data_IF_147291723971
#
_entry.id   IF_147291723971
#
_cell.length_a   1.000
_cell.length_b   1.000
_cell.length_c   1.000
_cell.angle_alpha   90.00
_cell.angle_beta   90.00
_cell.angle_gamma   90.00
#
_symmetry.space_group_name_H-M   'P 1'
#
loop_
_entity.id
_entity.type
_entity.pdbx_description
1 polymer ?
#
# COMPACT_ATOMS: atom_id res chain seq x y z
N UNK A 1 -4.61 8.47 -13.11
CA UNK A 1 -3.15 10.06 -13.30
C UNK A 1 -2.11 9.38 -12.12
N UNK A 2 -2.56 9.62 -11.12
CA UNK A 2 -1.73 10.33 -9.53
C UNK A 2 -0.33 8.95 -10.27
N UNK A 3 -0.85 7.61 -10.57
CA UNK A 3 0.57 6.54 -10.28
C UNK A 3 1.28 6.56 -11.52
N UNK A 4 0.67 7.44 -12.28
CA UNK A 4 1.69 7.37 -13.79
C UNK A 4 2.67 9.17 -13.98
N UNK A 5 2.04 9.45 -12.80
CA UNK A 5 2.87 10.82 -12.76
C UNK A 5 4.12 10.21 -11.84
N UNK A 6 4.30 9.44 -10.56
CA UNK A 6 4.78 8.92 -9.57
C UNK A 6 5.78 7.99 -10.58
N UNK A 7 5.02 7.14 -11.67
CA UNK A 7 6.10 6.14 -12.02
C UNK A 7 7.09 6.93 -13.02
N UNK A 8 6.39 8.03 -13.72
CA UNK A 8 7.26 8.85 -14.85
C UNK A 8 8.46 9.53 -14.04
N UNK A 9 8.37 10.04 -13.22
CA UNK A 9 9.12 10.85 -12.25
C UNK A 9 10.07 9.98 -11.49
N UNK A 10 10.21 8.60 -10.92
CA UNK A 10 10.79 7.87 -10.78
C UNK A 10 12.01 6.90 -11.96
N UNK A 11 10.78 7.00 -12.91
CA UNK A 11 11.71 6.40 -14.01
C UNK A 11 12.66 7.49 -14.66
N UNK A 12 12.00 8.82 -14.69
CA UNK A 12 13.10 9.68 -14.86
C UNK A 12 14.27 10.50 -14.48
N UNK A 13 14.34 10.55 -13.22
CA UNK A 13 14.95 10.74 -12.25
C UNK A 13 16.08 9.51 -11.30
N UNK A 14 15.74 8.33 -12.11
CA UNK A 14 16.76 6.78 -11.47
C UNK A 14 16.49 7.23 -9.79
N UNK A 15 15.59 8.21 -8.99
CA UNK A 15 15.37 7.90 -7.68
C UNK A 15 14.54 6.83 -7.15
N UNK A 16 14.85 6.03 -6.19
CA UNK A 16 14.09 5.25 -5.35
C UNK A 16 12.70 5.65 -5.21
N UNK A 17 11.63 5.43 -5.75
CA UNK A 17 10.31 5.38 -5.92
C UNK A 17 10.00 5.68 -4.08
N UNK A 18 10.66 5.08 -3.26
CA UNK A 18 10.58 4.94 -1.94
C UNK A 18 10.53 6.24 -1.08
N UNK A 19 11.64 7.28 -1.44
CA UNK A 19 11.59 8.56 -1.36
C UNK A 19 10.56 9.41 -1.78
N UNK A 20 9.83 9.28 -2.54
CA UNK A 20 8.99 10.48 -3.13
C UNK A 20 7.10 9.47 -2.78
N UNK A 21 7.13 8.67 -2.16
CA UNK A 21 6.55 8.16 -1.14
C UNK A 21 6.38 8.65 0.40
N UNK A 22 7.67 8.52 0.81
CA UNK A 22 7.73 9.31 1.68
C UNK A 22 7.56 10.90 1.91
N UNK A 23 7.43 11.69 0.74
CA UNK A 23 7.20 12.63 1.09
C UNK A 23 5.66 13.04 1.24
N UNK A 24 5.07 12.21 0.79
CA UNK A 24 3.63 12.29 1.08
C UNK A 24 3.09 12.51 2.35
N UNK A 25 2.63 13.20 2.95
CA UNK A 25 1.62 13.82 4.18
C UNK A 25 1.22 13.03 4.36
N UNK A 26 0.29 12.06 4.21
CA UNK A 26 -0.82 11.20 4.58
C UNK A 26 -0.55 9.90 4.22
N UNK A 27 -0.85 8.62 5.17
CA UNK A 27 -0.68 7.72 5.22
C UNK A 27 -1.44 7.08 3.90
N UNK A 28 -2.55 7.50 3.62
CA UNK A 28 -3.60 6.89 3.00
C UNK A 28 -3.36 7.20 1.40
N UNK A 29 -2.36 8.64 1.19
CA UNK A 29 -1.38 8.90 -0.29
C UNK A 29 -0.59 8.11 -0.30
N UNK A 30 -0.07 7.65 0.89
CA UNK A 30 1.43 6.55 0.57
C UNK A 30 0.88 5.21 0.29
N UNK A 31 -0.16 4.95 0.48
CA UNK A 31 -0.85 3.30 0.18
C UNK A 31 -1.03 3.30 -0.83
N UNK A 32 -2.16 4.46 -1.37
CA UNK A 32 -2.63 4.45 -2.92
C UNK A 32 -0.95 4.52 -3.78
N UNK A 33 -0.41 5.16 -3.29
CA UNK A 33 0.88 5.14 -4.58
C UNK A 33 1.90 4.25 -4.54
N UNK A 34 2.32 3.41 -3.51
CA UNK A 34 2.85 1.71 -3.20
C UNK A 34 1.77 0.91 -4.14
N UNK A 35 0.27 0.95 -4.10
CA UNK A 35 -0.74 0.15 -4.66
C UNK A 35 -0.18 0.49 -6.31
N UNK A 36 -0.53 1.88 -6.56
CA UNK A 36 -0.27 1.48 -8.01
C UNK A 36 1.41 1.24 -8.65
N UNK A 37 2.10 1.15 -7.77
CA UNK A 37 3.65 0.90 -8.36
C UNK A 37 3.96 -0.82 -7.96
N UNK A 38 2.78 -1.21 -7.79
CA UNK A 38 2.78 -2.66 -7.62
C UNK A 38 3.37 -3.04 -6.29
N UNK A 39 4.17 -1.97 -4.94
CA UNK A 39 4.47 -2.55 -4.01
C UNK A 39 3.53 -2.84 -3.02
N UNK A 40 2.68 -3.97 -3.05
CA UNK A 40 1.73 -4.08 -2.54
C UNK A 40 1.82 -4.72 -0.63
N UNK A 41 3.30 -5.13 -0.68
CA UNK A 41 3.84 -5.45 0.97
C UNK A 41 4.20 -4.18 1.62
N UNK A 42 4.68 -3.18 1.13
CA UNK A 42 4.99 -1.94 1.61
C UNK A 42 3.09 -0.84 1.96
N UNK A 43 2.47 -0.90 0.98
CA UNK A 43 1.11 -0.29 1.09
C UNK A 43 0.67 -1.09 2.62
N UNK A 44 0.41 -2.66 2.57
CA UNK A 44 -0.11 -3.03 3.51
C UNK A 44 1.09 -2.67 4.94
N UNK A 45 2.22 -2.72 4.87
CA UNK A 45 2.76 -1.73 6.03
C UNK A 45 2.52 -0.54 6.64
N UNK A 46 2.30 0.35 5.77
CA UNK A 46 1.76 1.68 6.01
C UNK A 46 0.30 1.61 6.51
N UNK A 47 -0.63 0.99 5.98
CA UNK A 47 -2.15 0.64 6.33
C UNK A 47 -2.03 0.36 7.76
N UNK A 48 -1.52 -0.94 8.17
CA UNK A 48 -1.73 -1.82 9.18
C UNK A 48 -0.95 -0.32 10.04
N UNK A 49 0.22 0.40 9.74
CA UNK A 49 0.80 1.05 11.21
C UNK A 49 -0.55 2.44 11.54
N UNK A 50 -0.62 2.70 10.13
CA UNK A 50 -1.72 3.70 10.39
C UNK A 50 -3.17 3.30 11.28
N UNK A 51 -3.61 2.43 11.32
CA UNK A 51 -4.75 1.47 12.10
C UNK A 51 -5.52 1.71 11.23
N UNK A 52 -6.00 1.94 9.57
CA UNK A 52 -7.07 2.43 8.77
C UNK A 52 -6.85 0.97 8.25
N UNK A 53 -8.19 0.69 8.66
CA UNK A 53 -9.17 -0.33 8.43
C UNK A 53 -9.09 -0.48 6.57
N UNK A 54 -9.82 0.46 6.35
CA UNK A 54 -10.27 1.06 4.92
C UNK A 54 -9.00 1.04 3.80
N UNK A 55 -7.66 1.41 4.63
CA UNK A 55 -6.64 1.23 3.69
C UNK A 55 -6.07 -0.38 3.44
N UNK A 56 -6.33 -0.82 4.63
CA UNK A 56 -6.19 -2.27 4.58
C UNK A 56 -7.04 -3.35 3.60
N UNK A 57 -8.56 -2.99 4.15
CA UNK A 57 -9.27 -3.35 3.05
C UNK A 57 -8.89 -3.46 1.34
N UNK A 58 -8.71 -1.70 1.18
CA UNK A 58 -8.07 -1.41 -0.31
C UNK A 58 -6.90 -2.44 -0.58
N UNK A 59 -6.28 -2.42 0.14
CA UNK A 59 -4.71 -3.12 -0.11
C UNK A 59 -5.05 -5.01 -0.45
N UNK A 60 -5.80 -5.62 0.30
CA UNK A 60 -6.56 -6.84 0.27
C UNK A 60 -7.30 -6.79 -0.65
N UNK A 61 -7.97 -6.15 -1.21
CA UNK A 61 -8.72 -6.48 -2.98
C UNK A 61 -7.19 -6.06 -4.01
N UNK A 62 -6.52 -5.09 -3.86
CA UNK A 62 -5.73 -4.90 -4.83
C UNK A 62 -4.72 -6.15 -4.75
N UNK A 63 -4.05 -7.05 -3.64
CA UNK A 63 -3.36 -7.99 -3.99
C UNK A 63 -4.22 -8.97 -4.46
N UNK A 64 -5.72 -9.40 -4.05
CA UNK A 64 -6.21 -10.54 -4.73
C UNK A 64 -6.63 -10.42 -6.24
N UNK A 65 -6.61 -8.97 -6.67
CA UNK A 65 -6.88 -8.97 -7.96
C UNK A 65 -5.32 -8.84 -8.80
N UNK A 66 -4.24 -8.47 -8.05
CA UNK A 66 -2.88 -9.33 -8.66
C UNK A 66 -2.29 -10.38 -8.61
N UNK A 67 -3.10 -11.27 -7.50
CA UNK A 67 -2.91 -12.36 -6.99
C UNK A 67 -1.55 -12.42 -6.44
N UNK A 68 -1.63 -11.15 -5.84
CA UNK A 68 -0.52 -11.28 -4.44
C UNK A 68 -0.95 -12.31 -3.68
N UNK A 69 -1.17 -13.11 -3.48
CA UNK A 69 -1.72 -14.24 -2.00
C UNK A 69 -1.10 -14.21 -0.66
N UNK A 70 0.46 -13.55 -0.34
CA UNK A 70 0.96 -14.02 0.30
C UNK A 70 0.44 -12.47 1.61
N UNK A 71 -0.04 -11.36 0.27
CA UNK A 71 -0.06 -9.86 1.10
C UNK A 71 -1.77 -10.21 1.26
N UNK A 72 -2.56 -10.63 0.98
CA UNK A 72 -4.26 -10.97 1.15
C UNK A 72 -3.89 -11.63 2.45
N UNK A 73 -3.27 -12.40 2.98
CA UNK A 73 -3.02 -13.08 3.82
C UNK A 73 -2.73 -12.35 5.38
N UNK A 74 -2.00 -11.62 4.85
CA UNK A 74 -1.66 -10.49 5.84
C UNK A 74 -2.67 -9.70 6.09
N UNK A 75 -3.15 -9.21 5.01
CA UNK A 75 -4.18 -8.07 5.84
C UNK A 75 -5.52 -8.87 6.00
N UNK A 76 -6.04 -10.14 5.53
CA UNK A 76 -7.21 -10.90 6.43
C UNK A 76 -6.67 -10.95 7.88
N UNK A 77 -5.36 -11.49 8.58
CA UNK A 77 -4.56 -11.66 9.67
C UNK A 77 -4.60 -10.57 10.29
N UNK A 78 -4.41 -9.39 9.88
CA UNK A 78 -4.61 -8.08 10.67
C UNK A 78 -5.49 -7.49 10.75
N UNK A 79 -7.03 -7.61 10.21
CA UNK A 79 -8.37 -7.22 9.99
C UNK A 79 -9.10 -8.34 11.02
N UNK A 80 -8.89 -9.33 11.05
CA UNK A 80 -8.87 -10.45 12.05
C UNK A 80 -8.87 -9.91 13.69
N UNK A 81 -7.50 -9.77 13.67
CA UNK A 81 -6.62 -9.04 14.73
C UNK A 81 -7.27 -7.78 15.21
N UNK A 82 -7.86 -6.86 14.64
CA UNK A 82 -8.45 -5.46 14.53
C UNK A 82 -9.81 -5.58 15.24
N UNK A 83 -10.74 -6.14 14.17
CA UNK A 83 -11.80 -6.60 14.98
C UNK A 83 -12.11 -7.47 15.54
N UNK A 84 -11.24 -8.25 16.21
CA UNK A 84 -12.05 -9.06 17.64
C UNK A 84 -10.92 -9.26 18.66
N UNK A 85 -9.70 -8.45 18.36
CA UNK A 85 -9.28 -7.63 20.15
C UNK A 85 -8.38 -8.82 21.04
N UNK A 86 -7.99 -9.36 19.60
CA UNK A 86 -7.01 -10.77 20.71
C UNK A 86 -5.40 -9.99 20.79
#
# INVERSE_FOLDING_TARGET
VLGAAINVYANKHKERPDRLIDMLISSHRKVLACVVCGRLKSAFQIASRSGSVADVEYVAHQASVANALPVVDMCRQWLSKYKFGV
#
